data_IF_741524886250
#
_entry.id   IF_741524886250
#
_cell.length_a   1.000
_cell.length_b   1.000
_cell.length_c   1.000
_cell.angle_alpha   90.00
_cell.angle_beta   90.00
_cell.angle_gamma   90.00
#
_symmetry.space_group_name_H-M   'P 1'
#
loop_
_entity.id
_entity.type
_entity.pdbx_description
1 polymer ?
#
# COMPACT_ATOMS: atom_id res chain seq x y z
N UNK A 1 61.59 12.21 -20.96
CA UNK A 1 60.36 11.89 -21.33
C UNK A 1 59.41 11.35 -20.68
N UNK A 2 60.11 10.65 -19.17
CA UNK A 2 59.39 9.64 -18.95
C UNK A 2 57.96 10.81 -18.19
N UNK A 3 58.50 11.99 -17.48
CA UNK A 3 57.40 13.25 -16.85
C UNK A 3 56.07 13.60 -17.91
N UNK A 4 56.13 13.42 -18.49
CA UNK A 4 55.04 13.85 -19.50
C UNK A 4 54.00 12.98 -20.05
N UNK A 5 54.61 11.66 -20.09
CA UNK A 5 53.98 10.24 -20.50
C UNK A 5 52.86 9.97 -19.16
N UNK A 6 53.55 10.17 -18.20
CA UNK A 6 53.06 10.31 -16.89
C UNK A 6 51.54 11.42 -16.56
N UNK A 7 51.89 12.42 -16.85
CA UNK A 7 50.84 13.51 -17.14
C UNK A 7 49.72 13.32 -17.62
N UNK A 8 50.19 12.72 -18.94
CA UNK A 8 49.27 12.66 -20.21
C UNK A 8 47.93 11.56 -19.79
N UNK A 9 48.76 10.17 -19.37
CA UNK A 9 48.08 8.82 -18.97
C UNK A 9 46.92 9.42 -17.59
N UNK A 10 47.81 10.05 -16.37
CA UNK A 10 47.00 10.59 -14.98
C UNK A 10 45.47 11.71 -15.43
N UNK A 11 46.12 12.61 -16.69
CA UNK A 11 44.74 13.27 -17.57
C UNK A 11 43.88 12.39 -18.10
N UNK A 12 44.10 11.13 -19.07
CA UNK A 12 43.11 10.40 -19.38
C UNK A 12 42.40 9.76 -18.71
N UNK A 13 43.10 8.83 -17.57
CA UNK A 13 42.17 8.33 -16.44
C UNK A 13 41.19 9.16 -15.56
N UNK A 14 41.62 10.42 -15.59
CA UNK A 14 41.16 11.43 -14.84
C UNK A 14 39.52 11.49 -16.06
N UNK A 15 39.79 12.19 -16.93
CA UNK A 15 38.95 12.17 -17.41
C UNK A 15 37.74 11.01 -18.29
N UNK A 16 38.08 9.82 -18.23
CA UNK A 16 37.46 8.20 -17.80
C UNK A 16 36.90 7.97 -16.64
N UNK A 17 37.35 8.58 -15.58
CA UNK A 17 36.61 8.57 -14.29
C UNK A 17 35.51 9.61 -14.46
N UNK A 18 35.72 10.69 -14.89
CA UNK A 18 34.69 11.70 -14.84
C UNK A 18 33.59 11.36 -15.61
N UNK A 19 34.15 10.93 -17.14
CA UNK A 19 33.10 10.78 -18.00
C UNK A 19 32.11 9.21 -17.79
N UNK A 20 32.60 8.05 -16.51
CA UNK A 20 32.15 7.29 -15.94
C UNK A 20 31.24 7.37 -14.76
N UNK A 21 31.41 8.86 -14.01
CA UNK A 21 30.48 9.37 -13.62
C UNK A 21 29.14 10.51 -14.20
N UNK A 22 29.78 10.47 -15.21
CA UNK A 22 28.37 11.49 -16.06
C UNK A 22 27.39 10.20 -16.54
N UNK A 23 28.24 9.25 -17.01
CA UNK A 23 27.32 7.99 -17.34
C UNK A 23 26.62 7.38 -16.95
N UNK A 24 26.88 7.06 -15.30
CA UNK A 24 26.17 7.09 -14.14
C UNK A 24 24.97 7.78 -14.22
N UNK A 25 23.52 8.04 -14.80
CA UNK A 25 22.42 8.25 -15.03
C UNK A 25 21.96 8.42 -12.92
N UNK A 26 22.33 9.01 -12.36
CA UNK A 26 21.48 9.13 -10.79
C UNK A 26 20.13 9.25 -11.47
N UNK A 27 19.64 8.16 -11.09
CA UNK A 27 17.89 8.45 -11.22
C UNK A 27 17.37 9.51 -9.93
N UNK A 28 16.66 10.09 -9.88
CA UNK A 28 15.86 10.96 -9.19
C UNK A 28 15.90 9.79 -8.00
N UNK A 29 16.57 10.32 -7.16
CA UNK A 29 16.22 9.66 -5.81
C UNK A 29 15.19 10.50 -4.80
N UNK A 30 14.09 10.24 -4.90
CA UNK A 30 13.12 11.38 -4.39
C UNK A 30 13.43 10.53 -2.50
N UNK A 31 13.72 12.19 -1.83
CA UNK A 31 13.99 12.38 -0.56
C UNK A 31 12.57 12.88 0.15
N UNK A 32 12.72 12.10 1.43
CA UNK A 32 11.37 12.87 2.23
C UNK A 32 11.38 14.56 2.21
N UNK A 33 12.77 14.93 2.06
CA UNK A 33 12.61 16.92 2.19
C UNK A 33 12.28 17.02 1.32
N UNK A 34 11.54 16.71 -0.31
CA UNK A 34 11.34 16.88 -1.40
C UNK A 34 9.51 16.68 -1.31
N UNK A 35 9.27 15.83 -0.37
CA UNK A 35 8.02 15.61 -0.25
C UNK A 35 7.18 16.68 0.43
N UNK A 36 6.11 16.93 0.09
CA UNK A 36 5.26 18.07 1.29
C UNK A 36 4.68 17.56 2.38
N UNK A 37 4.77 18.24 3.72
CA UNK A 37 3.95 17.58 4.54
C UNK A 37 2.61 17.38 4.47
N UNK A 38 2.62 16.16 5.56
CA UNK A 38 0.65 15.79 5.24
C UNK A 38 0.08 17.05 5.90
N UNK A 39 -0.80 16.94 4.64
CA UNK A 39 -1.87 18.52 4.86
C UNK A 39 -3.37 17.81 5.09
N UNK A 40 -3.64 16.83 5.52
CA UNK A 40 -4.94 16.18 5.42
C UNK A 40 -5.62 15.05 4.11
N UNK A 41 -4.67 15.14 3.37
CA UNK A 41 -4.87 14.40 1.88
C UNK A 41 -3.82 13.38 2.35
N UNK A 42 -4.72 11.74 1.39
CA UNK A 42 -3.92 10.69 1.53
C UNK A 42 -2.68 10.56 0.86
N UNK A 43 -2.88 11.29 -0.35
CA UNK A 43 -1.26 12.12 -1.02
C UNK A 43 -1.03 13.03 -1.47
N UNK A 44 -0.23 13.21 -2.25
CA UNK A 44 0.51 14.53 -2.97
C UNK A 44 0.39 14.16 -4.25
N UNK A 45 0.37 14.78 -5.30
CA UNK A 45 1.29 14.36 -6.60
C UNK A 45 2.47 15.52 -6.30
N UNK A 46 3.47 14.17 -7.10
CA UNK A 46 4.84 14.60 -7.31
C UNK A 46 5.36 14.66 -8.60
N UNK A 47 6.23 15.41 -9.28
CA UNK A 47 6.89 15.82 -10.18
C UNK A 47 5.56 15.89 -11.33
N UNK A 48 4.52 17.13 -11.40
CA UNK A 48 3.22 16.94 -11.51
C UNK A 48 2.69 15.93 -12.32
N UNK A 49 2.97 14.71 -11.58
CA UNK A 49 1.97 13.69 -12.47
C UNK A 49 3.11 13.36 -13.33
N UNK A 50 4.03 13.21 -13.66
CA UNK A 50 4.95 12.55 -14.48
C UNK A 50 5.52 11.48 -13.88
N UNK A 51 5.85 10.34 -14.14
CA UNK A 51 6.55 9.48 -13.45
C UNK A 51 7.87 9.34 -14.20
N UNK A 52 9.13 8.99 -13.30
CA UNK A 52 10.21 8.63 -13.78
C UNK A 52 10.69 7.69 -13.76
N UNK A 53 10.39 6.77 -14.86
CA UNK A 53 10.35 6.14 -15.99
C UNK A 53 11.49 6.33 -17.13
N UNK A 54 12.64 5.70 -17.08
CA UNK A 54 13.60 5.68 -18.33
C UNK A 54 12.79 5.08 -19.49
N UNK A 55 13.29 5.66 -20.50
CA UNK A 55 12.88 5.26 -21.77
C UNK A 55 13.07 3.45 -22.62
N UNK A 56 14.33 3.17 -21.66
CA UNK A 56 14.78 2.06 -21.74
C UNK A 56 14.30 0.96 -20.42
N UNK A 57 13.48 1.47 -19.82
CA UNK A 57 12.39 0.62 -18.87
C UNK A 57 11.06 0.60 -19.25
N UNK A 58 10.61 1.19 -20.08
CA UNK A 58 9.55 1.31 -20.84
C UNK A 58 9.05 0.32 -21.49
N UNK A 59 8.47 -1.22 -21.44
CA UNK A 59 7.80 -2.31 -22.37
C UNK A 59 6.71 -2.61 -22.10
N UNK A 60 6.53 -3.22 -23.08
CA UNK A 60 4.70 -4.12 -23.19
C UNK A 60 5.12 -5.44 -22.93
N UNK A 61 6.15 -5.68 -22.37
CA UNK A 61 6.26 -7.44 -22.08
C UNK A 61 6.52 -7.61 -20.45
N UNK A 62 4.85 -7.65 -20.23
CA UNK A 62 4.54 -8.76 -18.82
C UNK A 62 5.94 -9.06 -18.08
N UNK A 63 6.10 -8.28 -16.63
CA UNK A 63 6.91 -8.93 -15.44
C UNK A 63 6.73 -8.18 -14.62
N UNK A 64 7.15 -8.87 -13.65
CA UNK A 64 7.19 -8.36 -11.62
C UNK A 64 8.77 -8.65 -11.30
N UNK A 65 9.05 -7.80 -10.53
CA UNK A 65 10.09 -7.49 -9.91
C UNK A 65 10.43 -6.83 -8.83
N UNK A 66 10.54 -7.51 -7.79
CA UNK A 66 10.66 -7.01 -6.23
C UNK A 66 12.39 -7.41 -5.11
N UNK A 67 12.44 -5.83 -5.42
CA UNK A 67 13.45 -5.77 -4.46
C UNK A 67 13.99 -6.42 -3.45
N UNK A 68 15.46 -7.01 -3.18
CA UNK A 68 15.25 -7.68 -2.11
C UNK A 68 15.65 -6.88 -0.71
N UNK A 69 15.17 -7.42 0.10
CA UNK A 69 15.32 -6.85 1.69
C UNK A 69 16.32 -5.73 1.74
N UNK A 70 16.53 -4.70 2.59
CA UNK A 70 17.66 -3.71 2.78
C UNK A 70 18.18 -5.03 4.37
N UNK A 71 19.49 -4.43 4.56
CA UNK A 71 19.85 -4.72 6.24
C UNK A 71 18.92 -4.70 7.07
N UNK A 72 18.11 -3.91 7.27
CA UNK A 72 16.96 -3.98 8.43
C UNK A 72 15.51 -5.03 7.98
N UNK A 73 15.55 -5.58 7.14
CA UNK A 73 14.54 -6.07 6.42
C UNK A 73 13.38 -5.55 5.87
N UNK A 74 13.73 -4.25 5.46
CA UNK A 74 12.82 -3.76 4.80
C UNK A 74 12.43 -3.91 3.19
N UNK A 75 11.29 -3.42 2.90
CA UNK A 75 11.04 -3.69 1.31
C UNK A 75 11.59 -2.95 0.88
N UNK A 76 12.03 -3.25 -0.47
CA UNK A 76 12.61 -2.14 -1.63
C UNK A 76 11.59 -1.85 -2.03
N UNK A 77 11.92 -1.60 -4.14
CA UNK A 77 11.22 -1.03 -5.06
C UNK A 77 10.54 -2.78 -5.21
N UNK A 78 9.20 -2.23 -5.30
CA UNK A 78 8.18 -3.30 -6.68
C UNK A 78 8.32 -2.47 -7.58
N UNK A 79 8.26 -2.91 -9.10
CA UNK A 79 8.11 -2.56 -10.14
C UNK A 79 7.61 -3.83 -11.27
N UNK A 80 6.59 -3.37 -12.22
CA UNK A 80 6.14 -4.39 -13.13
C UNK A 80 5.87 -3.55 -14.12
N UNK A 81 5.45 -4.61 -15.20
CA UNK A 81 4.81 -4.31 -16.85
C UNK A 81 3.21 -4.93 -16.16
N UNK A 82 2.64 -4.28 -15.45
CA UNK A 82 1.20 -4.80 -15.60
C UNK A 82 0.46 -5.19 -16.70
N UNK A 83 0.01 -6.37 -17.32
CA UNK A 83 -1.01 -6.78 -18.25
C UNK A 83 -1.93 -8.06 -17.93
N UNK A 84 -3.11 -8.12 -18.52
CA UNK A 84 -3.76 -9.56 -18.49
C UNK A 84 -2.93 -10.49 -18.09
N UNK A 85 -1.68 -10.90 -18.06
CA UNK A 85 -1.06 -12.12 -18.11
C UNK A 85 -1.19 -11.91 -16.49
N UNK A 86 -0.77 -10.87 -15.65
CA UNK A 86 -0.38 -11.23 -14.40
C UNK A 86 -1.88 -10.64 -13.06
N UNK A 87 -2.80 -10.05 -13.88
CA UNK A 87 -3.88 -10.29 -13.28
C UNK A 87 -4.08 -11.57 -12.63
N UNK A 88 -4.90 -11.90 -11.28
CA UNK A 88 -5.44 -12.61 -10.52
C UNK A 88 -5.83 -13.85 -11.37
N UNK A 89 -5.69 -15.13 -11.46
CA UNK A 89 -7.06 -16.04 -11.94
C UNK A 89 -7.47 -16.59 -10.73
N UNK A 90 -6.81 -16.94 -9.90
CA UNK A 90 -7.21 -17.04 -8.09
C UNK A 90 -7.78 -16.57 -7.46
N UNK A 91 -8.70 -16.92 -5.91
CA UNK A 91 -8.78 -16.16 -5.20
C UNK A 91 -7.52 -15.86 -4.28
N UNK A 92 -7.65 -14.65 -3.80
CA UNK A 92 -6.93 -14.11 -2.71
C UNK A 92 -6.57 -15.31 -1.49
N UNK A 93 -4.90 -15.53 -1.58
CA UNK A 93 -4.82 -16.67 -0.40
C UNK A 93 -4.44 -15.72 1.39
N UNK A 94 -4.15 -16.79 2.35
CA UNK A 94 -4.19 -15.92 3.42
C UNK A 94 -2.44 -15.19 3.35
N UNK A 95 -2.57 -14.06 4.07
CA UNK A 95 -1.04 -13.88 3.95
C UNK A 95 -0.57 -13.33 5.41
N UNK A 96 -1.24 -13.55 6.25
CA UNK A 96 -1.22 -13.74 7.97
C UNK A 96 0.71 -13.87 8.29
N UNK A 97 1.06 -15.02 7.74
CA UNK A 97 2.62 -15.49 7.57
C UNK A 97 3.24 -14.20 7.51
N UNK A 98 3.33 -13.21 6.83
CA UNK A 98 4.44 -12.28 6.95
C UNK A 98 4.10 -11.78 7.58
N UNK A 99 5.07 -10.94 8.54
CA UNK A 99 5.86 -10.10 9.41
C UNK A 99 6.52 -9.10 9.05
N UNK A 100 5.93 -7.80 7.92
CA UNK A 100 6.37 -6.88 7.90
C UNK A 100 7.44 -6.16 8.85
N UNK A 101 8.61 -5.20 8.80
CA UNK A 101 9.14 -4.56 10.07
C UNK A 101 8.20 -3.42 10.20
N UNK A 102 8.32 -3.74 11.52
CA UNK A 102 7.44 -2.23 12.19
C UNK A 102 5.86 -2.95 12.37
N UNK A 103 5.66 -4.16 12.34
CA UNK A 103 4.32 -4.82 12.68
C UNK A 103 4.08 -5.58 13.99
N UNK A 104 5.38 -5.88 14.32
CA UNK A 104 5.54 -5.74 16.04
C UNK A 104 7.31 -4.89 16.66
N UNK A 105 7.31 -4.35 17.59
CA UNK A 105 8.15 -3.99 18.36
C UNK A 105 8.60 -5.42 19.52
N UNK A 106 9.39 -6.23 19.87
CA UNK A 106 9.72 -6.61 20.92
C UNK A 106 9.23 -8.10 20.89
N UNK A 107 8.60 -8.34 19.91
CA UNK A 107 7.54 -9.46 19.71
C UNK A 107 6.09 -8.85 20.41
N UNK A 108 5.76 -7.77 20.63
CA UNK A 108 4.56 -6.77 21.30
C UNK A 108 3.97 -6.47 19.39
N UNK A 109 2.54 -7.19 18.91
CA UNK A 109 1.93 -6.19 18.07
C UNK A 109 1.95 -4.78 18.19
N UNK A 110 2.21 -4.46 17.20
CA UNK A 110 1.68 -2.97 16.88
C UNK A 110 0.08 -2.67 16.37
N UNK A 111 -0.12 -3.46 15.81
CA UNK A 111 -1.42 -3.63 15.07
C UNK A 111 -2.71 -3.20 16.20
N UNK A 112 -2.24 -2.15 16.62
CA UNK A 112 -3.57 -1.54 17.60
C UNK A 112 -5.31 -1.29 17.01
N UNK A 113 -5.86 -1.43 18.13
CA UNK A 113 -7.55 -1.11 17.57
C UNK A 113 -7.85 0.08 18.14
N UNK A 114 -8.61 1.24 17.38
CA UNK A 114 -9.24 2.34 17.34
C UNK A 114 -10.52 2.69 17.11
N UNK A 115 -11.32 2.44 17.59
CA UNK A 115 -13.16 2.88 17.27
C UNK A 115 -12.94 3.98 16.14
N UNK A 116 -11.91 4.55 16.33
CA UNK A 116 -12.64 5.71 15.27
C UNK A 116 -11.91 5.48 13.31
N UNK A 117 -10.92 4.20 13.41
CA UNK A 117 -10.61 3.82 12.23
C UNK A 117 -11.77 2.34 11.85
N UNK A 118 -11.54 2.58 10.62
CA UNK A 118 -12.69 2.03 10.11
C UNK A 118 -11.85 0.58 9.99
N UNK A 119 -12.72 -0.69 10.14
CA UNK A 119 -12.41 -1.73 10.63
C UNK A 119 -11.69 -2.27 11.69
N UNK A 120 -11.06 -1.06 13.12
CA UNK A 120 -10.93 -0.86 13.77
C UNK A 120 -9.17 -1.25 13.80
N UNK A 121 -8.68 -1.84 13.28
CA UNK A 121 -7.21 -2.03 13.04
C UNK A 121 -6.29 -0.99 12.12
N UNK A 122 -5.12 -0.13 12.75
CA UNK A 122 -4.52 0.69 12.65
C UNK A 122 -3.64 0.50 11.30
N UNK A 123 -3.13 -1.12 11.49
CA UNK A 123 -2.29 -1.72 10.27
C UNK A 123 -2.67 -2.54 9.15
N UNK A 124 -2.48 -2.43 7.88
CA UNK A 124 -2.70 -3.37 6.81
C UNK A 124 -1.11 -4.07 6.81
N UNK A 125 -1.28 -5.01 6.37
CA UNK A 125 -0.30 -5.83 5.36
C UNK A 125 -0.41 -5.32 4.34
N UNK A 126 0.22 -3.99 4.09
CA UNK A 126 -0.13 -3.41 2.69
C UNK A 126 0.56 -4.59 1.33
N UNK A 127 0.30 -4.59 0.38
CA UNK A 127 0.95 -4.72 -0.66
C UNK A 127 1.26 -3.14 -1.64
N UNK A 128 2.60 -3.98 -1.92
CA UNK A 128 3.13 -2.64 -2.97
C UNK A 128 3.01 -2.42 -4.25
N UNK A 129 2.25 -3.77 -4.90
CA UNK A 129 1.80 -4.00 -5.72
C UNK A 129 0.32 -4.77 -5.44
N UNK A 130 -0.68 -4.17 -5.80
CA UNK A 130 -2.17 -5.01 -5.30
C UNK A 130 -1.83 -5.88 -5.67
N UNK A 131 -2.85 -7.10 -5.04
CA UNK A 131 -3.11 -8.55 -5.37
C UNK A 131 -4.24 -8.69 -6.54
N UNK A 132 -4.59 -7.75 -7.14
CA UNK A 132 -5.70 -6.92 -8.00
C UNK A 132 -4.77 -6.73 -9.25
N UNK A 133 -3.31 -6.53 -9.24
CA UNK A 133 -2.57 -6.04 -10.41
C UNK A 133 -1.80 -6.92 -10.92
N UNK A 134 -0.92 -8.01 -9.77
CA UNK A 134 -0.11 -8.90 -10.03
C UNK A 134 -0.38 -10.45 -9.45
N UNK A 135 -1.33 -10.80 -9.01
CA UNK A 135 -1.80 -12.03 -8.05
C UNK A 135 -1.10 -12.68 -7.10
N UNK A 136 0.44 -11.97 -6.63
CA UNK A 136 0.94 -12.04 -5.80
C UNK A 136 0.59 -11.65 -4.16
N UNK A 137 0.83 -12.74 -3.63
CA UNK A 137 -0.07 -12.84 -2.63
C UNK A 137 0.67 -12.57 -1.31
N UNK A 138 1.94 -13.54 -0.84
CA UNK A 138 2.39 -13.86 0.21
C UNK A 138 3.78 -14.01 0.35
N UNK A 139 4.27 -12.51 -0.75
CA UNK A 139 5.70 -12.28 -0.82
C UNK A 139 5.98 -11.29 0.06
N UNK A 140 7.07 -11.70 0.52
CA UNK A 140 7.64 -10.46 1.80
C UNK A 140 8.11 -9.99 1.55
N UNK A 141 8.39 -9.46 0.06
CA UNK A 141 9.72 -8.12 -0.57
C UNK A 141 8.40 -7.52 -1.09
N UNK A 142 6.98 -7.63 -1.12
CA UNK A 142 5.72 -6.73 -1.54
C UNK A 142 5.03 -6.39 -0.43
N UNK A 143 4.78 -6.68 0.89
CA UNK A 143 4.03 -6.29 1.78
C UNK A 143 5.37 -5.51 3.24
N UNK A 144 4.01 -3.92 3.35
CA UNK A 144 5.04 -3.40 4.26
C UNK A 144 3.50 -3.29 5.34
N UNK A 145 4.34 -2.57 6.38
CA UNK A 145 3.28 -2.10 7.73
C UNK A 145 2.89 -0.71 7.09
N UNK A 146 1.50 -0.99 6.28
CA UNK A 146 0.98 0.12 5.64
C UNK A 146 -0.03 0.50 7.03
N UNK A 147 -0.46 1.54 7.05
CA UNK A 147 -2.17 2.22 7.57
C UNK A 147 -2.90 1.66 6.83
N UNK A 148 -4.39 1.61 7.43
CA UNK A 148 -5.31 1.41 6.95
C UNK A 148 -5.84 2.79 6.21
N UNK A 149 -5.54 3.94 6.25
CA UNK A 149 -5.81 5.47 5.67
C UNK A 149 -5.18 4.93 4.27
N UNK A 150 -3.75 4.56 4.30
CA UNK A 150 -2.69 4.55 3.33
C UNK A 150 -3.13 3.78 2.38
N UNK A 151 -3.71 2.51 2.80
CA UNK A 151 -3.83 1.40 2.12
C UNK A 151 -5.27 2.00 0.96
N UNK A 152 -5.92 2.24 1.66
CA UNK A 152 -7.55 2.96 1.28
C UNK A 152 -8.01 3.62 0.72
N UNK A 153 -7.36 4.81 1.20
CA UNK A 153 -7.38 6.18 0.68
C UNK A 153 -6.15 7.12 -0.34
N UNK A 154 -4.93 6.26 0.01
CA UNK A 154 -3.99 6.52 -0.22
C UNK A 154 -3.71 5.69 -1.89
N UNK A 155 -3.43 4.25 -1.63
CA UNK A 155 -3.05 3.77 -2.81
C UNK A 155 -4.36 3.07 -3.77
N UNK A 156 -5.56 2.29 -2.98
CA UNK A 156 -6.18 1.74 -3.48
C UNK A 156 -6.76 2.73 -5.43
N UNK A 157 -7.03 3.54 -4.88
CA UNK A 157 -7.63 4.76 -5.55
C UNK A 157 -6.81 4.41 -7.16
N UNK A 158 -5.57 4.23 -7.03
CA UNK A 158 -4.77 4.13 -7.85
C UNK A 158 -4.67 2.66 -8.59
N UNK A 159 -4.71 1.89 -7.86
CA UNK A 159 -4.47 0.44 -7.79
C UNK A 159 -5.84 0.32 -8.86
N UNK A 160 -7.06 0.77 -8.74
CA UNK A 160 -7.94 0.71 -9.07
C UNK A 160 -7.99 1.56 -10.63
N UNK A 161 -7.39 2.58 -10.70
CA UNK A 161 -7.09 2.59 -12.12
C UNK A 161 -6.36 1.66 -12.77
N UNK A 162 -5.10 1.64 -12.14
CA UNK A 162 -4.19 0.52 -13.76
C UNK A 162 -5.26 -0.88 -13.69
N UNK A 163 -5.77 -1.11 -12.81
CA UNK A 163 -6.31 -2.32 -12.86
C UNK A 163 -7.76 -2.18 -13.97
N UNK A 164 -8.69 -1.35 -13.74
CA UNK A 164 -10.25 -0.73 -14.81
C UNK A 164 -9.20 -0.58 -16.29
N UNK A 165 -8.31 0.38 -16.19
CA UNK A 165 -7.56 0.63 -17.50
C UNK A 165 -6.96 -0.96 -18.18
N UNK A 166 -6.37 -1.60 -17.91
CA UNK A 166 -5.59 -3.24 -17.74
C UNK A 166 -6.86 -4.02 -18.61
N UNK A 167 -7.74 -4.33 -17.40
CA UNK A 167 -8.80 -5.13 -17.94
C UNK A 167 -9.88 -4.47 -18.96
N UNK A 168 -10.15 -3.34 -19.51
CA UNK A 168 -11.03 -2.44 -20.55
C UNK A 168 -10.15 -2.57 -21.53
N UNK A 169 -8.79 -2.16 -21.83
CA UNK A 169 -8.00 -1.75 -22.74
C UNK A 169 -7.48 -3.04 -23.21
N UNK A 170 -7.02 -4.25 -22.48
CA UNK A 170 -6.30 -5.06 -22.79
C UNK A 170 -4.28 -4.87 -23.42
N UNK A 171 -4.17 -3.76 -22.55
CA UNK A 171 -3.00 -2.48 -22.78
C UNK A 171 -2.02 -2.57 -21.19
N UNK A 172 -0.80 -2.35 -21.57
CA UNK A 172 0.24 -2.88 -20.49
C UNK A 172 0.64 -1.10 -19.73
N UNK A 173 0.92 -1.61 -18.23
CA UNK A 173 1.22 -0.46 -17.12
C UNK A 173 1.88 -0.65 -16.63
N UNK A 174 3.08 0.34 -16.99
CA UNK A 174 4.23 0.23 -16.04
C UNK A 174 4.05 1.03 -14.79
N UNK A 175 4.18 -0.19 -13.71
CA UNK A 175 3.88 0.23 -12.58
C UNK A 175 5.13 0.51 -11.41
N UNK A 176 5.37 1.20 -10.68
CA UNK A 176 6.32 1.11 -9.68
C UNK A 176 6.38 1.83 -8.67
N UNK A 177 6.22 1.30 -7.13
CA UNK A 177 5.99 1.44 -5.88
C UNK A 177 7.25 1.38 -5.20
N UNK A 178 7.72 2.86 -4.58
CA UNK A 178 8.93 2.77 -4.15
C UNK A 178 8.65 3.06 -2.44
N UNK A 179 8.75 2.33 -0.93
CA UNK A 179 8.67 2.86 0.00
C UNK A 179 10.02 3.75 0.32
N UNK A 180 9.13 5.04 1.23
CA UNK A 180 9.94 5.69 1.48
C UNK A 180 10.56 6.10 3.27
N UNK A 181 11.54 5.06 3.67
CA UNK A 181 11.52 5.28 4.72
C UNK A 181 12.81 6.73 5.37
N UNK A 182 12.78 7.04 6.41
CA UNK A 182 13.59 7.89 7.05
C UNK A 182 14.58 7.39 8.05
N UNK A 183 16.66 6.94 7.08
CA UNK A 183 17.09 6.59 8.46
C UNK A 183 16.70 5.03 8.84
N UNK A 184 16.49 4.97 10.49
CA UNK A 184 16.15 3.52 10.47
C UNK A 184 14.89 3.18 10.47
N UNK A 185 13.97 3.90 10.47
CA UNK A 185 12.49 3.62 10.83
C UNK A 185 12.49 1.95 10.05
N UNK A 186 11.62 1.43 10.79
CA UNK A 186 11.17 -0.04 10.15
C UNK A 186 10.15 0.57 9.60
N UNK A 187 9.43 1.46 9.66
CA UNK A 187 7.92 1.81 9.01
C UNK A 187 8.12 2.92 8.10
N UNK A 188 7.59 2.59 6.70
CA UNK A 188 7.68 3.45 5.51
C UNK A 188 6.77 4.57 5.91
N UNK A 189 7.75 6.15 5.40
CA UNK A 189 6.75 7.30 5.51
C UNK A 189 5.58 7.38 4.80
N UNK A 190 5.48 6.48 4.23
CA UNK A 190 4.66 6.73 2.54
C UNK A 190 5.16 5.39 1.48
N UNK A 191 4.52 5.90 0.26
CA UNK A 191 5.30 5.16 -0.79
C UNK A 191 4.89 6.41 -1.63
N UNK A 192 5.83 6.32 -2.67
CA UNK A 192 6.07 6.51 -4.34
C UNK A 192 5.40 5.65 -5.08
N UNK A 193 4.52 6.02 -5.92
CA UNK A 193 3.69 5.33 -6.65
C UNK A 193 3.68 6.03 -7.84
N UNK A 194 4.03 5.33 -8.95
CA UNK A 194 4.17 5.91 -10.72
C UNK A 194 3.76 4.42 -11.58
N UNK A 195 3.02 5.25 -12.57
CA UNK A 195 2.50 4.60 -13.58
C UNK A 195 2.02 5.06 -14.87
N UNK A 196 2.53 4.12 -15.67
CA UNK A 196 2.48 4.96 -16.93
C UNK A 196 1.97 3.97 -18.22
N UNK A 197 0.80 4.16 -18.82
CA UNK A 197 0.09 3.24 -19.83
C UNK A 197 1.03 2.97 -21.15
N UNK A 198 1.59 1.90 -21.41
CA UNK A 198 2.57 1.43 -22.29
C UNK A 198 2.36 1.75 -24.06
N UNK A 199 1.19 1.35 -24.44
CA UNK A 199 0.87 1.80 -25.50
C UNK A 199 -0.07 2.73 -26.64
N UNK A 200 -0.39 3.47 -25.14
CA UNK A 200 -1.11 4.76 -25.60
C UNK A 200 -0.18 5.88 -25.19
N UNK A 201 1.15 5.88 -25.09
CA UNK A 201 2.23 6.62 -24.31
C UNK A 201 1.12 7.55 -23.21
N UNK A 202 1.32 6.93 -22.13
CA UNK A 202 0.74 7.80 -20.72
C UNK A 202 -0.58 8.49 -20.79
N UNK A 203 -1.44 8.08 -21.96
CA UNK A 203 -3.09 8.86 -22.03
C UNK A 203 -3.91 7.99 -21.50
N UNK A 204 -4.24 6.59 -21.15
CA UNK A 204 -5.04 6.16 -20.15
C UNK A 204 -4.78 6.19 -18.99
N UNK A 205 -3.40 5.83 -18.43
CA UNK A 205 -3.10 6.13 -17.25
C UNK A 205 -1.77 6.97 -17.10
N UNK A 206 -1.62 7.93 -16.47
CA UNK A 206 -0.39 8.18 -16.22
C UNK A 206 -0.24 9.08 -14.55
N UNK A 207 0.42 8.75 -13.64
CA UNK A 207 0.24 8.90 -12.86
C UNK A 207 1.83 9.34 -11.73
N UNK A 208 1.83 9.85 -10.87
CA UNK A 208 3.52 10.20 -10.15
C UNK A 208 2.54 10.53 -8.79
N UNK A 209 2.39 10.04 -7.40
CA UNK A 209 2.16 10.41 -6.65
C UNK A 209 2.76 9.53 -5.12
N UNK A 210 2.99 10.23 -3.59
CA UNK A 210 3.08 10.20 -2.77
C UNK A 210 2.41 9.92 -2.19
N UNK A 211 2.09 8.40 -1.68
CA UNK A 211 0.45 7.93 -0.37
C UNK A 211 1.63 8.19 0.94
N UNK A 212 0.66 9.25 1.77
CA UNK A 212 1.11 9.03 3.26
C UNK A 212 0.92 8.01 4.03
N UNK A 213 1.84 7.62 4.81
CA UNK A 213 1.67 6.15 5.68
C UNK A 213 1.51 6.95 6.76
N UNK A 214 0.12 7.75 7.09
CA UNK A 214 -0.64 8.23 8.18
C UNK A 214 -2.11 7.41 8.57
N UNK A 215 -2.36 7.52 10.15
CA UNK A 215 -3.37 7.13 10.07
C UNK A 215 -4.39 7.94 10.88
N UNK A 216 -5.34 9.43 10.33
CA UNK A 216 -5.88 10.49 11.12
C UNK A 216 -6.50 9.80 12.31
N UNK A 217 -5.82 10.78 13.78
CA UNK A 217 -6.57 10.48 14.88
C UNK A 217 -5.14 9.69 15.64
N UNK A 218 -4.21 9.05 15.08
CA UNK A 218 -2.88 8.36 15.45
C UNK A 218 -1.45 8.91 15.60
N UNK A 219 -1.03 8.53 16.27
CA UNK A 219 0.29 9.16 16.16
C UNK A 219 1.35 8.05 15.96
N UNK A 220 2.20 7.98 15.57
CA UNK A 220 2.94 6.86 15.00
C UNK A 220 4.33 6.82 15.47
N UNK A 221 5.10 5.97 16.32
CA UNK A 221 6.28 6.02 15.66
C UNK A 221 7.00 4.99 14.94
N UNK A 222 7.59 5.57 13.58
CA UNK A 222 7.90 4.82 12.64
C UNK A 222 9.41 4.46 13.14
N UNK A 223 10.05 4.72 13.55
CA UNK A 223 11.58 3.47 14.22
C UNK A 223 10.87 2.18 14.09
N UNK A 224 10.21 2.41 15.42
CA UNK A 224 9.37 0.96 16.22
C UNK A 224 8.38 0.47 15.34
N UNK A 225 7.10 1.07 14.59
CA UNK A 225 5.77 0.97 14.58
C UNK A 225 4.94 1.36 15.71
N UNK A 226 5.28 1.47 16.80
CA UNK A 226 4.20 1.64 18.06
C UNK A 226 3.54 2.93 17.82
N UNK A 227 2.59 3.03 18.35
CA UNK A 227 1.30 3.60 18.01
C UNK A 227 -0.30 4.30 18.84
N UNK A 228 -0.40 5.41 19.24
CA UNK A 228 -0.90 6.09 19.84
C UNK A 228 -1.83 6.52 19.67
N UNK A 229 -3.64 6.84 19.91
CA UNK A 229 -4.41 8.02 19.46
C UNK A 229 -3.83 9.19 20.08
N UNK A 230 -4.00 10.17 19.02
CA UNK A 230 -3.46 11.70 18.99
C UNK A 230 -3.93 12.12 20.31
N UNK A 231 -2.79 12.74 21.01
CA UNK A 231 -2.76 13.09 22.81
C UNK A 231 -2.33 12.31 23.95
N UNK A 232 -2.68 10.79 23.31
CA UNK A 232 -1.03 10.21 24.39
C UNK A 232 -0.14 10.10 23.99
N UNK A 233 0.56 9.90 24.93
CA UNK A 233 2.58 9.99 25.08
C UNK A 233 2.53 8.52 24.38
N UNK A 234 3.18 8.34 23.37
CA UNK A 234 4.52 7.50 22.61
C UNK A 234 5.22 6.79 24.27
N UNK A 235 5.06 5.60 24.69
CA UNK A 235 5.76 5.00 25.46
C UNK A 235 7.43 5.30 25.39
N UNK A 236 8.14 5.52 26.64
CA UNK A 236 9.31 5.69 26.71
C UNK A 236 9.91 4.39 26.13
N UNK A 237 11.09 4.56 25.37
CA UNK A 237 12.03 3.24 24.75
C UNK A 237 13.02 3.19 25.03
N UNK A 238 13.63 3.05 25.88
CA UNK A 238 15.13 2.35 26.31
C UNK A 238 16.11 1.92 25.52
N UNK A 239 16.73 2.94 24.71
CA UNK A 239 17.43 2.34 23.56
C UNK A 239 18.91 1.66 23.65
N UNK A 240 19.20 1.76 25.06
CA UNK A 240 20.29 1.04 25.59
C UNK A 240 20.53 -0.25 26.02
N UNK A 241 19.26 -0.68 25.82
CA UNK A 241 19.17 -2.77 25.92
C UNK A 241 18.00 -3.26 25.07
N UNK A 242 17.60 -2.14 23.92
CA UNK A 242 16.22 -3.00 23.51
C UNK A 242 15.22 -3.49 24.21
N UNK A 243 14.96 -3.09 25.07
CA UNK A 243 13.77 -3.90 25.39
C UNK A 243 13.42 -2.55 26.23
N UNK A 244 12.39 -2.38 26.61
CA UNK A 244 10.94 -1.69 26.80
C UNK A 244 10.19 -2.40 27.96
N UNK A 245 10.67 -2.18 29.37
CA UNK A 245 10.07 -2.40 30.20
C UNK A 245 8.10 -1.96 30.58
N UNK A 246 8.11 -0.88 29.84
CA UNK A 246 6.59 -0.49 29.75
C UNK A 246 5.85 -0.87 28.94
N UNK A 247 5.80 -1.94 27.71
CA UNK A 247 5.34 -2.17 26.91
C UNK A 247 4.35 -3.39 27.70
N UNK A 248 2.98 -3.45 27.81
CA UNK A 248 2.15 -4.83 27.72
C UNK A 248 2.11 -5.59 27.29
N UNK A 249 2.94 -6.77 28.12
CA UNK A 249 2.52 -8.11 27.76
C UNK A 249 1.21 -8.66 27.32
N UNK A 250 0.95 -8.83 26.17
CA UNK A 250 -0.09 -9.77 26.07
C UNK A 250 -0.51 -10.98 26.45
N UNK A 251 -1.54 -10.95 27.79
CA UNK A 251 -1.15 -12.17 28.51
C UNK A 251 -1.33 -13.24 27.41
N UNK A 252 -0.62 -14.41 27.84
CA UNK A 252 -0.80 -15.58 27.21
C UNK A 252 -1.94 -16.32 27.06
N UNK A 253 -3.07 -16.01 28.61
CA UNK A 253 -4.32 -16.86 28.18
C UNK A 253 -5.15 -15.84 27.79
N UNK A 254 -5.19 -15.01 26.98
CA UNK A 254 -6.03 -14.42 25.63
C UNK A 254 -6.85 -15.39 24.63
N UNK A 255 -6.07 -16.35 24.67
CA UNK A 255 -6.07 -17.18 23.08
C UNK A 255 -7.64 -18.48 23.64
N UNK A 256 -8.49 -17.78 24.59
CA UNK A 256 -9.65 -19.06 24.74
C UNK A 256 -10.80 -17.94 25.16
N UNK A 257 -11.52 -16.82 25.06
CA UNK A 257 -12.81 -16.64 24.78
C UNK A 257 -14.19 -16.22 23.84
N UNK A 258 -14.24 -16.83 23.08
CA UNK A 258 -15.18 -16.86 22.26
C UNK A 258 -16.53 -16.24 23.10
N UNK A 259 -16.47 -15.35 23.77
CA UNK A 259 -17.72 -14.18 24.36
C UNK A 259 -17.81 -13.51 23.37
N UNK A 260 -19.19 -14.13 23.18
CA UNK A 260 -20.07 -13.80 22.29
C UNK A 260 -20.36 -12.22 22.33
N UNK A 261 -19.85 -11.17 22.53
CA UNK A 261 -20.29 -9.73 22.45
C UNK A 261 -21.08 -9.75 21.15
N UNK A 262 -23.21 -8.97 21.43
CA UNK A 262 -23.56 -9.06 20.90
C UNK A 262 -23.29 -7.78 19.72
N UNK A 263 -23.23 -7.80 18.63
CA UNK A 263 -22.74 -7.22 17.47
C UNK A 263 -23.94 -5.92 17.65
N UNK A 264 -24.21 -4.94 18.05
CA UNK A 264 -25.13 -4.34 18.33
C UNK A 264 -25.31 -3.30 16.94
N UNK A 265 -24.36 -3.43 15.80
CA UNK A 265 -24.58 -2.71 14.27
C UNK A 265 -25.39 -4.04 13.78
N UNK A 266 -25.80 -5.17 14.21
CA UNK A 266 -26.24 -6.15 12.73
C UNK A 266 -27.83 -5.89 13.01
N UNK A 267 -28.38 -5.26 11.65
CA UNK A 267 -29.26 -5.42 10.94
C UNK A 267 -29.63 -6.89 11.60
N UNK A 268 -31.12 -6.66 11.88
CA UNK A 268 -32.15 -7.59 12.23
C UNK A 268 -32.37 -8.32 10.83
N UNK A 269 -32.42 -9.92 11.21
CA UNK A 269 -32.39 -10.56 9.85
C UNK A 269 -33.90 -10.75 9.31
N UNK A 270 -34.73 -10.20 9.37
CA UNK A 270 -36.42 -10.23 9.25
C UNK A 270 -37.23 -8.67 8.88
N UNK A 271 -35.80 -7.70 8.40
CA UNK A 271 -36.47 -6.61 8.19
C UNK A 271 -36.50 -6.39 6.43
N UNK A 272 -37.27 -5.10 6.04
CA UNK A 272 -37.12 -4.64 4.92
C UNK A 272 -36.03 -3.36 5.14
N UNK A 273 -34.97 -3.16 4.43
CA UNK A 273 -33.70 -2.59 4.64
C UNK A 273 -33.58 -1.73 3.09
N UNK A 274 -33.11 -0.55 3.12
CA UNK A 274 -32.64 -0.06 1.84
C UNK A 274 -30.87 -0.72 2.01
N UNK A 275 -30.21 -1.23 0.58
CA UNK A 275 -29.15 -1.20 0.40
C UNK A 275 -28.70 -0.88 -1.16
N UNK A 276 -27.49 -1.04 -1.29
CA UNK A 276 -26.92 -0.39 -2.74
C UNK A 276 -26.15 -1.56 -3.08
N UNK A 277 -26.65 -2.15 -4.19
CA UNK A 277 -26.13 -3.17 -4.83
C UNK A 277 -24.67 -3.41 -5.73
N UNK A 278 -23.86 -3.66 -5.37
CA UNK A 278 -22.59 -3.82 -6.78
C UNK A 278 -23.11 -5.03 -7.73
N UNK A 279 -23.62 -4.96 -9.02
CA UNK A 279 -24.19 -5.90 -9.69
C UNK A 279 -23.30 -6.11 -10.15
N UNK A 280 -21.83 -6.02 -10.88
CA UNK A 280 -20.95 -7.26 -11.07
C UNK A 280 -20.41 -8.22 -10.21
N UNK A 281 -19.96 -7.29 -9.44
CA UNK A 281 -19.58 -8.29 -7.67
C UNK A 281 -20.30 -9.48 -7.17
N UNK A 282 -21.34 -8.82 -7.36
CA UNK A 282 -23.03 -9.17 -6.76
C UNK A 282 -22.62 -9.03 -5.26
N UNK A 283 -22.42 -8.22 -4.90
CA UNK A 283 -22.36 -7.93 -3.19
C UNK A 283 -23.62 -6.77 -2.66
N UNK A 284 -23.87 -6.87 -1.69
CA UNK A 284 -24.90 -5.96 -1.50
C UNK A 284 -24.40 -5.17 -0.34
N UNK A 285 -24.57 -3.47 -0.04
CA UNK A 285 -23.80 -2.57 0.81
C UNK A 285 -24.90 -1.92 1.46
N UNK A 286 -24.90 -1.80 2.94
CA UNK A 286 -25.39 -0.21 3.89
C UNK A 286 -25.23 0.74 2.78
N UNK A 287 -26.06 1.56 2.64
CA UNK A 287 -26.26 3.23 1.80
C UNK A 287 -25.23 3.86 2.90
N UNK A 288 -24.20 5.02 2.43
CA UNK A 288 -23.59 5.67 2.86
C UNK A 288 -22.34 5.64 3.42
N UNK A 289 -22.17 3.96 3.19
CA UNK A 289 -20.67 3.70 3.45
C UNK A 289 -19.62 3.60 2.40
N UNK A 290 -18.56 4.31 2.88
CA UNK A 290 -17.80 4.04 1.83
C UNK A 290 -17.66 3.13 0.59
N UNK A 291 -17.21 2.34 0.99
CA UNK A 291 -17.61 0.44 0.18
C UNK A 291 -18.85 1.00 -0.82
N UNK A 292 -19.87 1.88 -0.41
CA UNK A 292 -20.90 1.63 -1.46
C UNK A 292 -21.31 2.88 -1.85
N UNK A 293 -20.27 3.66 -1.75
CA UNK A 293 -19.92 5.37 -2.33
C UNK A 293 -19.06 4.67 -3.42
N UNK A 294 -18.12 3.95 -3.63
CA UNK A 294 -16.75 3.67 -3.97
C UNK A 294 -17.33 2.67 -5.75
N UNK A 295 -18.68 2.63 -5.57
CA UNK A 295 -19.58 1.45 -6.69
C UNK A 295 -19.49 2.45 -7.80
N UNK A 296 -19.08 2.17 -8.79
CA UNK A 296 -19.11 2.95 -10.31
C UNK A 296 -20.76 2.93 -10.66
N UNK A 297 -21.44 4.24 -10.74
CA UNK A 297 -22.76 3.97 -11.25
C UNK A 297 -23.12 3.00 -12.02
N UNK A 298 -22.63 2.76 -13.22
CA UNK A 298 -23.17 1.49 -14.15
C UNK A 298 -23.18 0.17 -13.51
N UNK A 299 -22.48 -0.13 -12.43
CA UNK A 299 -22.38 -1.25 -11.86
C UNK A 299 -23.39 -1.30 -10.32
N UNK A 300 -23.43 0.08 -9.88
CA UNK A 300 -24.84 0.56 -8.59
C UNK A 300 -26.25 0.57 -8.94
N UNK A 301 -26.55 -0.51 -8.00
CA UNK A 301 -28.49 -0.82 -7.65
C UNK A 301 -28.83 0.32 -6.66
N UNK A 302 -30.05 0.59 -6.40
CA UNK A 302 -30.46 0.79 -4.88
C UNK A 302 -31.45 -0.24 -5.24
N UNK A 303 -31.45 -0.88 -4.28
CA UNK A 303 -32.25 -2.23 -3.39
C UNK A 303 -32.70 -1.72 -2.12
N UNK A 304 -34.79 -1.85 -1.83
CA UNK A 304 -35.16 -2.00 -0.71
C UNK A 304 -36.10 -3.56 -0.57
N UNK A 305 -35.12 -3.98 0.16
CA UNK A 305 -36.04 -5.71 0.73
C UNK A 305 -35.38 -6.31 1.87
N UNK A 306 -34.99 -7.41 1.82
CA UNK A 306 -34.78 -8.15 3.08
C UNK A 306 -33.50 -8.49 3.00
N UNK A 307 -32.31 -8.75 3.57
CA UNK A 307 -31.18 -9.62 3.17
C UNK A 307 -31.22 -11.10 3.01
N UNK A 308 -32.56 -11.82 3.00
CA UNK A 308 -32.40 -13.28 2.87
C UNK A 308 -33.01 -13.28 1.16
N UNK A 309 -33.73 -12.04 0.85
CA UNK A 309 -34.02 -12.18 -0.90
C UNK A 309 -33.10 -11.87 -1.53
N UNK A 310 -32.12 -11.21 -0.63
CA UNK A 310 -30.67 -10.84 -2.06
C UNK A 310 -29.71 -11.55 -1.73
N UNK A 311 -29.44 -12.57 -0.91
CA UNK A 311 -28.70 -14.20 -0.63
C UNK A 311 -29.03 -14.94 -1.79
N UNK A 312 -30.75 -14.96 -1.65
CA UNK A 312 -31.61 -15.93 -2.61
C UNK A 312 -31.22 -15.40 -4.00
N UNK A 313 -31.01 -14.03 -4.48
CA UNK A 313 -30.78 -13.82 -5.92
C UNK A 313 -29.47 -13.90 -6.03
N UNK A 314 -28.65 -14.62 -4.77
CA UNK A 314 -27.16 -14.64 -5.84
C UNK A 314 -26.44 -13.61 -5.20
N UNK A 315 -26.37 -12.78 -4.31
CA UNK A 315 -25.84 -11.68 -3.99
C UNK A 315 -25.21 -12.02 -2.68
N UNK A 316 -23.87 -11.75 -1.94
CA UNK A 316 -23.46 -11.94 -1.02
C UNK A 316 -23.53 -10.30 -0.21
N UNK A 317 -23.46 -10.48 1.46
CA UNK A 317 -23.30 -9.17 2.09
C UNK A 317 -21.71 -8.73 1.37
N UNK A 318 -21.11 -7.86 1.82
CA UNK A 318 -20.19 -6.91 1.58
C UNK A 318 -19.00 -7.13 2.81
N UNK A 319 -18.36 -7.59 2.71
CA UNK A 319 -17.07 -8.14 3.98
C UNK A 319 -16.81 -6.87 5.33
N UNK A 320 -17.20 -5.61 4.29
CA UNK A 320 -17.17 -4.37 4.81
C UNK A 320 -17.85 -3.49 5.67
N UNK A 321 -19.10 -3.61 5.35
CA UNK A 321 -20.03 -3.22 5.90
C UNK A 321 -20.90 -3.80 6.54
N UNK A 322 -20.94 -5.12 6.32
CA UNK A 322 -21.54 -5.81 7.09
C UNK A 322 -22.61 -5.88 6.96
N UNK A 323 -23.38 -5.87 5.63
CA UNK A 323 -25.32 -5.63 5.75
C UNK A 323 -25.99 -6.62 6.30
#
# INVERSE_FOLDING_TARGET
MTRIFNTKLTALLLTLVILLTVLCGCKPVINLDDIPDYSGKAYVEINGGDPFFEDDEITDEAFESYSYLDALGRCGVAFACIGLELMPTEERGEIASITPTGWEYNGISNNNTYDFVENDYVYNRCHLIGFQLAGENDNERNLITGTRYMNIEGMLPFENEVADYVEESGNHVMYRVTPIFNGLDYVARGVLMEAYSVEDNGRGVKFCIYAYNVQPGVTIDYFTGINVANGDKLPEIDTDDGRDENIPTPNPDDSDNTDKEEDKDKIPDDGEYDYVLNINSKKFHIPGKGCADSISDKNRENYCGTRDELIADGYSPCGICKP
#
